data_IF_282364251834
#
_entry.id   IF_282364251834
#
_cell.length_a   1.000
_cell.length_b   1.000
_cell.length_c   1.000
_cell.angle_alpha   90.00
_cell.angle_beta   90.00
_cell.angle_gamma   90.00
#
_symmetry.space_group_name_H-M   'P 1'
#
loop_
_entity.id
_entity.type
_entity.pdbx_description
1 polymer ?
#
# COMPACT_ATOMS: atom_id res chain seq x y z
N UNK A 1 20.51 16.96 1.45
CA UNK A 1 19.10 16.45 2.67
C UNK A 1 18.88 15.25 1.45
N UNK A 2 19.02 13.49 1.93
CA UNK A 2 19.25 12.75 1.62
C UNK A 2 17.29 12.33 1.28
N UNK A 3 16.53 12.80 0.41
CA UNK A 3 14.92 12.23 0.67
C UNK A 3 14.96 10.71 0.37
N UNK A 4 14.83 10.11 1.13
CA UNK A 4 15.08 8.33 1.14
C UNK A 4 13.20 8.54 1.53
N UNK A 5 12.23 8.93 0.56
CA UNK A 5 10.78 9.19 0.69
C UNK A 5 10.69 7.84 -0.33
N UNK A 6 9.54 6.91 -0.24
CA UNK A 6 8.83 6.14 -1.00
C UNK A 6 8.32 6.90 -2.50
N UNK A 7 9.03 6.65 -3.51
CA UNK A 7 8.71 7.57 -4.95
C UNK A 7 8.05 7.37 -6.15
N UNK A 8 8.11 5.31 -5.44
CA UNK A 8 6.46 4.57 -6.50
C UNK A 8 6.17 3.94 -5.58
N UNK A 9 4.94 3.25 -6.15
CA UNK A 9 4.51 1.81 -5.34
C UNK A 9 3.81 1.00 -6.64
N UNK A 10 4.13 0.23 -7.06
CA UNK A 10 3.29 -0.84 -7.80
C UNK A 10 2.47 -2.28 -7.10
N UNK A 11 1.01 -2.36 -7.10
CA UNK A 11 0.83 -3.66 -6.85
C UNK A 11 -0.25 -4.34 -7.53
N UNK A 12 -0.35 -5.64 -7.43
CA UNK A 12 -0.92 -5.81 -8.66
C UNK A 12 -1.57 -7.32 -7.92
N UNK A 13 -2.99 -7.73 -8.07
CA UNK A 13 -3.68 -9.38 -7.10
C UNK A 13 -3.82 -8.80 -6.08
N UNK A 14 -3.55 -7.57 -4.88
CA UNK A 14 -4.35 -7.81 -3.77
C UNK A 14 -5.46 -7.24 -3.61
N UNK A 15 -5.84 -8.12 -2.63
CA UNK A 15 -6.97 -8.10 -2.43
C UNK A 15 -8.45 -7.57 -3.40
N UNK A 16 -8.75 -6.55 -3.11
CA UNK A 16 -9.75 -6.00 -4.63
C UNK A 16 -9.04 -5.09 -5.56
N UNK A 17 -7.48 -4.99 -5.50
CA UNK A 17 -6.75 -3.76 -6.16
C UNK A 17 -6.48 -5.07 -7.22
N UNK A 18 -6.94 -4.97 -8.37
CA UNK A 18 -6.41 -5.26 -9.71
C UNK A 18 -5.25 -5.41 -10.05
N UNK A 19 -4.75 -3.93 -9.93
CA UNK A 19 -3.45 -3.62 -10.53
C UNK A 19 -3.35 -2.40 -9.89
N UNK A 20 -2.15 -1.46 -9.63
CA UNK A 20 -2.15 -0.33 -9.62
C UNK A 20 -0.67 -0.06 -9.72
N UNK A 21 -0.28 1.27 -10.25
CA UNK A 21 1.39 1.85 -10.83
C UNK A 21 1.20 3.58 -10.50
N UNK A 22 1.74 3.92 -9.11
CA UNK A 22 1.27 5.28 -9.10
C UNK A 22 3.34 5.71 -8.40
N UNK A 23 3.01 7.09 -8.88
CA UNK A 23 4.09 7.81 -8.53
C UNK A 23 3.73 8.44 -7.41
N UNK A 24 4.43 8.56 -6.27
CA UNK A 24 4.08 9.28 -5.26
C UNK A 24 4.82 9.87 -4.46
N UNK A 25 3.63 11.31 -4.47
CA UNK A 25 3.93 12.71 -3.79
C UNK A 25 4.26 12.99 -2.36
N UNK A 26 5.07 13.60 -1.85
CA UNK A 26 5.12 14.00 -0.42
C UNK A 26 3.71 13.63 0.27
N UNK A 27 2.97 14.48 -0.07
CA UNK A 27 1.72 14.24 0.44
C UNK A 27 0.63 13.90 -0.76
N UNK A 28 -0.17 12.35 -0.53
CA UNK A 28 -1.12 11.92 -1.36
C UNK A 28 -2.52 11.94 -0.72
N UNK A 29 -3.35 11.85 -1.99
CA UNK A 29 -4.72 12.23 -0.89
C UNK A 29 -5.87 11.51 -1.42
N UNK A 30 -6.16 10.63 -1.20
CA UNK A 30 -7.06 9.47 -1.64
C UNK A 30 -8.62 9.36 -2.15
N UNK A 31 -9.07 9.70 -3.13
CA UNK A 31 -10.61 10.08 -3.16
C UNK A 31 -11.39 9.14 -4.35
N UNK A 32 -12.40 8.81 -3.71
CA UNK A 32 -13.34 7.35 -4.61
C UNK A 32 -14.54 6.92 -3.62
N UNK A 33 -15.30 6.78 -4.38
CA UNK A 33 -16.51 5.90 -3.87
C UNK A 33 -16.12 4.70 -2.92
N UNK A 34 -16.87 4.52 -1.61
CA UNK A 34 -17.29 3.41 -0.85
C UNK A 34 -16.69 2.08 -1.84
N UNK A 35 -15.40 1.30 -1.14
CA UNK A 35 -15.34 -0.05 -1.96
C UNK A 35 -14.46 0.38 -3.20
N UNK A 36 -14.10 1.42 -3.36
CA UNK A 36 -13.17 1.50 -4.27
C UNK A 36 -11.93 1.27 -4.54
N UNK A 37 -11.38 0.63 -3.42
CA UNK A 37 -9.90 0.00 -3.11
C UNK A 37 -9.21 1.10 -1.88
N UNK A 38 -9.36 1.91 -1.72
CA UNK A 38 -8.70 3.14 -0.57
C UNK A 38 -8.64 2.52 0.30
N UNK A 39 -9.23 1.93 0.69
CA UNK A 39 -8.63 0.91 2.45
C UNK A 39 -7.46 -0.07 2.26
N UNK A 40 -7.87 -0.81 0.79
CA UNK A 40 -7.21 -1.84 0.27
C UNK A 40 -5.61 -1.27 0.00
N UNK A 41 -5.56 -0.49 -0.51
CA UNK A 41 -4.36 0.46 -1.01
C UNK A 41 -3.51 0.76 0.12
N UNK A 42 -4.27 1.03 1.27
CA UNK A 42 -3.64 1.32 2.93
C UNK A 42 -2.75 -0.03 3.44
N UNK A 43 -3.68 -0.87 3.27
CA UNK A 43 -3.65 -2.27 4.05
C UNK A 43 -2.34 -2.65 3.19
N UNK A 44 -1.73 -2.12 1.87
CA UNK A 44 0.00 -2.65 1.45
C UNK A 44 0.65 -2.16 2.50
N UNK A 45 0.68 -1.30 3.19
CA UNK A 45 1.75 -0.69 3.78
C UNK A 45 2.02 -1.56 5.29
N UNK A 46 0.57 -1.74 5.69
CA UNK A 46 0.59 -2.88 7.00
C UNK A 46 0.94 -4.22 6.33
N UNK A 47 1.31 -5.00 5.25
CA UNK A 47 1.71 -5.96 4.96
C UNK A 47 3.21 -6.06 5.48
N UNK A 48 3.41 -4.33 4.05
CA UNK A 48 5.05 -4.29 4.26
C UNK A 48 5.51 -4.51 5.80
N UNK A 49 5.55 -3.74 6.66
CA UNK A 49 5.71 -3.49 8.23
C UNK A 49 5.31 -4.82 8.71
N UNK A 50 4.50 -5.39 8.32
CA UNK A 50 4.87 -6.89 8.94
C UNK A 50 5.91 -7.62 8.64
N UNK A 51 5.81 -7.98 6.94
CA UNK A 51 7.49 -8.24 6.59
C UNK A 51 8.54 -8.21 6.80
N UNK A 52 8.89 -6.48 7.24
CA UNK A 52 10.13 -6.10 7.90
C UNK A 52 10.29 -6.49 9.60
N UNK A 53 8.93 -6.63 10.16
CA UNK A 53 9.21 -7.18 11.40
C UNK A 53 9.19 -8.58 11.42
N UNK A 54 9.37 -9.33 10.37
CA UNK A 54 9.10 -10.84 10.17
C UNK A 54 8.44 -10.98 11.35
N UNK A 55 7.04 -10.90 10.72
CA UNK A 55 5.47 -11.81 11.59
C UNK A 55 4.48 -11.77 10.49
N UNK A 56 5.26 -11.82 9.13
CA UNK A 56 4.11 -12.41 8.13
C UNK A 56 2.89 -13.41 8.88
N UNK A 57 3.09 -14.57 9.55
CA UNK A 57 2.33 -15.19 9.34
C UNK A 57 1.41 -14.65 10.51
N UNK A 58 1.00 -13.67 10.77
CA UNK A 58 -0.28 -13.00 12.00
C UNK A 58 -0.99 -12.47 11.10
N UNK A 59 -0.53 -12.33 9.48
CA UNK A 59 -1.71 -11.64 9.03
C UNK A 59 -2.42 -12.43 8.00
N UNK A 60 -2.96 -13.62 8.61
CA UNK A 60 -3.83 -14.41 7.66
C UNK A 60 -4.63 -14.98 9.01
N UNK A 61 -4.46 -15.04 10.30
CA UNK A 61 -4.91 -15.01 11.34
C UNK A 61 -6.45 -14.36 11.84
#
# INVERSE_FOLDING_TARGET
MNNNNLSHIKIQGFKSIKELDLEMKPINVLIGANGAGKSNFISVFKLLDLIYKQKLQTYIL
#
